data_IF_868004909297
#
_entry.id   IF_868004909297
#
_cell.length_a   1.000
_cell.length_b   1.000
_cell.length_c   1.000
_cell.angle_alpha   90.00
_cell.angle_beta   90.00
_cell.angle_gamma   90.00
#
_symmetry.space_group_name_H-M   'P 1'
#
loop_
_entity.id
_entity.type
_entity.pdbx_description
1 polymer ?
#
# COMPACT_ATOMS: atom_id res chain seq x y z
N UNK A 1 -0.61 -51.53 5.24
CA UNK A 1 -1.28 -49.86 5.81
C UNK A 1 -0.09 -49.18 6.16
N UNK A 2 1.50 -49.35 6.81
CA UNK A 2 2.18 -48.54 7.07
C UNK A 2 2.65 -47.41 5.57
N UNK A 3 2.64 -48.04 5.03
CA UNK A 3 3.54 -47.35 3.08
C UNK A 3 2.41 -46.36 2.80
N UNK A 4 1.26 -46.45 3.27
CA UNK A 4 0.23 -45.58 2.36
C UNK A 4 0.30 -44.02 3.90
N UNK A 5 0.39 -44.77 4.97
CA UNK A 5 0.62 -43.44 6.04
C UNK A 5 1.56 -42.75 5.89
N UNK A 6 2.85 -43.27 5.51
CA UNK A 6 4.19 -42.78 5.39
C UNK A 6 3.79 -41.44 4.31
N UNK A 7 3.46 -42.00 2.68
CA UNK A 7 3.35 -41.43 1.75
C UNK A 7 2.29 -40.12 2.41
N UNK A 8 1.24 -40.16 2.64
CA UNK A 8 0.49 -39.25 3.23
C UNK A 8 1.07 -38.01 4.13
N UNK A 9 2.09 -39.06 5.14
CA UNK A 9 2.50 -37.48 6.05
C UNK A 9 3.87 -37.00 5.25
N UNK A 10 4.06 -37.75 4.37
CA UNK A 10 5.54 -37.04 3.30
C UNK A 10 4.83 -35.84 2.59
N UNK A 11 3.54 -36.20 1.82
CA UNK A 11 2.72 -35.57 1.18
C UNK A 11 2.11 -34.00 1.99
N UNK A 12 1.66 -34.38 2.46
CA UNK A 12 1.94 -33.45 4.30
C UNK A 12 2.46 -32.13 4.28
N UNK A 13 3.85 -33.04 4.76
CA UNK A 13 5.13 -32.31 4.85
C UNK A 13 5.42 -31.81 3.16
N UNK A 14 5.40 -32.03 2.08
CA UNK A 14 6.08 -31.11 1.08
C UNK A 14 4.64 -30.07 0.78
N UNK A 15 3.42 -30.26 1.33
CA UNK A 15 2.89 -29.65 1.09
C UNK A 15 2.61 -27.62 1.90
N UNK A 16 3.57 -28.39 2.97
CA UNK A 16 3.69 -27.20 4.35
C UNK A 16 4.46 -26.42 4.12
N UNK A 17 5.65 -27.27 3.36
CA UNK A 17 6.90 -26.82 2.95
C UNK A 17 6.91 -25.65 1.70
N UNK A 18 5.77 -26.49 0.53
CA UNK A 18 5.13 -25.55 -0.60
C UNK A 18 5.14 -24.34 -0.18
N UNK A 19 3.83 -24.09 0.63
CA UNK A 19 2.95 -22.97 1.21
C UNK A 19 3.83 -22.17 1.72
N UNK A 20 4.95 -22.78 2.76
CA UNK A 20 6.00 -21.72 3.34
C UNK A 20 6.99 -20.96 2.31
N UNK A 21 7.69 -21.81 1.13
CA UNK A 21 8.48 -21.20 0.46
C UNK A 21 7.03 -20.12 -0.64
N UNK A 22 5.87 -20.72 -0.78
CA UNK A 22 5.08 -19.58 -1.29
C UNK A 22 5.06 -17.92 -0.75
N UNK A 23 4.69 -18.94 0.93
CA UNK A 23 4.52 -17.19 1.35
C UNK A 23 5.62 -16.54 1.50
N UNK A 24 6.79 -16.55 1.52
CA UNK A 24 8.28 -16.24 1.57
C UNK A 24 8.88 -15.84 0.10
N UNK A 25 7.87 -16.31 -1.06
CA UNK A 25 8.69 -16.14 -2.19
C UNK A 25 9.16 -14.43 -2.90
N UNK A 26 8.56 -13.67 -2.50
CA UNK A 26 8.78 -12.12 -2.82
C UNK A 26 10.23 -11.95 -2.36
N UNK A 27 10.22 -12.54 -0.85
CA UNK A 27 11.47 -12.08 -0.27
C UNK A 27 12.55 -13.31 -0.80
N UNK A 28 12.40 -13.85 -0.69
CA UNK A 28 13.47 -14.78 -1.47
C UNK A 28 13.89 -14.74 -3.10
N UNK A 29 13.10 -14.16 -3.78
CA UNK A 29 13.67 -13.69 -4.89
C UNK A 29 13.96 -12.72 -4.97
N UNK A 30 13.62 -11.55 -4.02
CA UNK A 30 14.87 -10.21 -4.11
C UNK A 30 15.81 -10.62 -3.47
N UNK A 31 16.00 -11.36 -2.21
CA UNK A 31 17.41 -11.74 -2.11
C UNK A 31 18.15 -12.46 -2.99
N UNK A 32 17.74 -13.49 -3.75
CA UNK A 32 18.63 -14.24 -4.79
C UNK A 32 18.71 -13.28 -5.86
N UNK A 33 18.22 -12.55 -6.19
CA UNK A 33 18.11 -11.55 -6.95
C UNK A 33 18.94 -10.11 -7.11
N UNK A 34 19.13 -9.74 -5.29
CA UNK A 34 20.37 -9.22 -5.58
C UNK A 34 21.42 -9.74 -5.39
N UNK A 35 21.44 -11.17 -4.35
CA UNK A 35 23.02 -11.28 -4.53
C UNK A 35 22.86 -12.16 -5.91
N UNK A 36 22.49 -12.40 -6.66
CA UNK A 36 22.50 -13.00 -8.11
C UNK A 36 23.32 -11.63 -8.93
N UNK A 37 22.43 -10.27 -8.79
CA UNK A 37 23.22 -9.21 -9.73
C UNK A 37 24.37 -8.89 -9.48
N UNK A 38 25.27 -8.56 -7.79
CA UNK A 38 26.49 -8.73 -7.32
C UNK A 38 27.51 -9.33 -7.96
N UNK A 39 26.50 -10.96 -7.69
CA UNK A 39 27.55 -12.42 -8.45
C UNK A 39 27.98 -11.93 -9.93
N UNK A 40 26.79 -11.42 -10.92
CA UNK A 40 26.76 -11.21 -12.16
C UNK A 40 28.05 -10.19 -12.54
N UNK A 41 27.47 -8.71 -11.58
CA UNK A 41 28.93 -7.80 -11.71
C UNK A 41 30.48 -8.30 -11.87
N UNK A 42 30.96 -9.32 -10.39
CA UNK A 42 32.03 -9.63 -9.82
C UNK A 42 32.19 -10.65 -10.99
N UNK A 43 31.59 -11.95 -11.77
CA UNK A 43 31.60 -12.51 -13.00
C UNK A 43 32.03 -11.70 -14.15
N UNK A 44 31.67 -10.79 -14.59
CA UNK A 44 31.64 -9.47 -15.65
C UNK A 44 33.10 -9.23 -15.45
N UNK A 45 33.65 -8.66 -14.64
CA UNK A 45 35.16 -8.16 -14.01
C UNK A 45 35.66 -9.10 -13.86
N UNK A 46 35.66 -10.44 -13.64
CA UNK A 46 36.47 -11.49 -13.89
C UNK A 46 36.73 -11.54 -15.46
N UNK A 47 35.57 -11.86 -15.83
CA UNK A 47 35.21 -12.15 -17.44
C UNK A 47 36.71 -11.20 -18.40
N UNK A 48 36.63 -9.86 -17.65
CA UNK A 48 37.05 -8.70 -18.48
C UNK A 48 38.80 -8.72 -18.16
N UNK A 49 38.99 -9.21 -16.51
CA UNK A 49 40.84 -9.73 -16.62
C UNK A 49 40.89 -10.99 -17.76
N UNK A 50 40.45 -11.53 -18.32
CA UNK A 50 40.48 -12.91 -19.55
C UNK A 50 40.23 -11.82 -21.05
N UNK A 51 40.36 -10.45 -20.91
CA UNK A 51 39.68 -10.32 -22.50
C UNK A 51 41.10 -9.86 -22.75
N UNK A 52 42.11 -9.47 -22.20
CA UNK A 52 43.13 -9.44 -22.78
C UNK A 52 43.73 -10.40 -23.75
N UNK A 53 43.95 -11.59 -23.18
CA UNK A 53 44.20 -12.93 -23.64
C UNK A 53 43.23 -13.19 -24.86
N UNK A 54 42.13 -12.75 -25.37
CA UNK A 54 41.47 -13.53 -26.23
C UNK A 54 41.65 -12.58 -27.40
N UNK A 55 42.24 -10.86 -27.22
CA UNK A 55 42.44 -9.98 -27.39
C UNK A 55 43.81 -10.04 -28.52
N UNK A 56 44.68 -10.70 -27.40
CA UNK A 56 45.98 -10.85 -28.09
C UNK A 56 45.63 -11.87 -28.85
N UNK A 57 44.95 -13.15 -28.66
CA UNK A 57 45.24 -14.48 -29.95
C UNK A 57 44.44 -13.59 -30.72
N UNK A 58 43.56 -13.19 -31.00
CA UNK A 58 43.00 -12.46 -32.15
C UNK A 58 43.68 -11.57 -33.06
N UNK A 59 44.42 -10.87 -32.77
CA UNK A 59 45.45 -9.86 -32.88
C UNK A 59 46.53 -10.60 -33.60
N UNK A 60 47.34 -11.26 -33.17
CA UNK A 60 48.21 -12.98 -33.36
C UNK A 60 47.33 -13.00 -34.58
N UNK A 61 46.18 -13.65 -34.50
CA UNK A 61 45.73 -14.91 -35.46
C UNK A 61 45.66 -13.83 -37.12
N UNK A 62 45.19 -12.32 -36.73
CA UNK A 62 44.74 -11.56 -37.78
C UNK A 62 46.15 -11.33 -38.34
N UNK A 63 47.19 -10.60 -37.63
CA UNK A 63 48.67 -10.50 -38.33
C UNK A 63 48.81 -11.86 -39.15
N UNK A 64 49.03 -12.66 -38.35
CA UNK A 64 49.52 -14.16 -39.09
C UNK A 64 49.00 -14.25 -40.99
N UNK A 65 47.62 -13.54 -40.74
CA UNK A 65 47.12 -13.85 -42.16
C UNK A 65 47.41 -12.49 -43.12
N UNK A 66 47.64 -12.18 -42.26
CA UNK A 66 48.26 -10.14 -43.04
C UNK A 66 49.70 -10.76 -43.43
N UNK A 67 50.48 -10.92 -42.60
CA UNK A 67 52.03 -11.51 -42.97
C UNK A 67 51.86 -12.82 -44.39
N UNK A 68 51.21 -13.72 -44.42
CA UNK A 68 51.19 -14.58 -45.45
C UNK A 68 50.28 -14.25 -46.42
N UNK A 69 49.38 -13.16 -46.40
CA UNK A 69 48.86 -12.47 -47.71
C UNK A 69 49.77 -11.51 -48.54
N UNK A 70 50.67 -10.82 -47.45
CA UNK A 70 51.59 -10.25 -48.04
C UNK A 70 53.00 -10.60 -48.82
N UNK A 71 53.28 -12.53 -48.38
CA UNK A 71 54.77 -12.89 -48.94
C UNK A 71 54.29 -13.14 -50.16
N UNK A 72 55.16 -13.18 -51.36
CA UNK A 72 55.62 -13.09 -52.68
C UNK A 72 55.50 -14.57 -52.67
N UNK A 73 56.14 -15.22 -51.97
CA UNK A 73 56.19 -16.77 -52.05
C UNK A 73 54.56 -17.66 -51.87
N UNK A 74 54.42 -17.27 -51.05
CA UNK A 74 53.11 -18.01 -50.87
C UNK A 74 52.13 -17.71 -51.51
N UNK A 75 51.99 -16.36 -52.49
CA UNK A 75 51.20 -15.96 -53.06
C UNK A 75 50.39 -17.16 -54.22
N UNK A 76 51.25 -17.67 -54.27
CA UNK A 76 50.60 -18.95 -55.20
C UNK A 76 49.77 -20.19 -54.76
N UNK A 77 49.60 -20.28 -53.87
CA UNK A 77 48.59 -21.41 -52.77
C UNK A 77 48.02 -20.58 -52.14
N UNK A 78 48.30 -19.03 -51.43
CA UNK A 78 47.09 -18.77 -50.56
C UNK A 78 46.63 -17.19 -51.23
N UNK A 79 45.25 -16.90 -51.47
CA UNK A 79 45.07 -16.33 -52.42
C UNK A 79 44.07 -15.40 -51.98
N UNK A 80 43.76 -14.24 -51.82
CA UNK A 80 43.15 -12.89 -51.40
C UNK A 80 41.60 -13.25 -50.94
N UNK A 81 40.67 -14.41 -51.59
CA UNK A 81 39.98 -14.73 -51.04
C UNK A 81 39.72 -15.70 -50.06
N UNK A 82 41.10 -16.58 -50.07
CA UNK A 82 41.15 -17.20 -48.53
C UNK A 82 41.45 -16.43 -47.64
N UNK A 83 41.97 -15.15 -47.56
CA UNK A 83 42.73 -14.56 -46.70
C UNK A 83 41.09 -13.55 -46.28
N UNK A 84 40.50 -13.32 -47.18
CA UNK A 84 38.87 -12.72 -46.36
C UNK A 84 38.20 -13.76 -45.90
N UNK A 85 38.45 -15.17 -46.10
CA UNK A 85 37.70 -16.56 -45.60
C UNK A 85 38.39 -16.70 -43.87
N UNK A 86 39.46 -17.18 -44.15
CA UNK A 86 40.34 -16.76 -42.54
C UNK A 86 39.70 -15.80 -41.48
N UNK A 87 39.89 -14.31 -42.51
CA UNK A 87 39.81 -13.26 -41.67
C UNK A 87 38.23 -13.82 -40.82
N UNK A 88 37.37 -13.60 -41.39
CA UNK A 88 36.12 -13.60 -41.32
C UNK A 88 35.71 -15.16 -40.44
N UNK A 89 36.55 -15.94 -40.22
CA UNK A 89 36.85 -17.25 -39.39
C UNK A 89 36.87 -16.79 -38.35
N UNK A 90 38.64 -16.00 -38.18
CA UNK A 90 39.15 -15.59 -36.98
C UNK A 90 38.05 -14.86 -35.91
N UNK A 91 37.02 -13.42 -37.43
CA UNK A 91 36.45 -12.67 -36.22
C UNK A 91 35.18 -13.39 -35.96
N UNK A 92 34.74 -14.39 -36.24
CA UNK A 92 33.56 -15.42 -35.85
C UNK A 92 34.12 -15.84 -35.00
N UNK A 93 35.05 -16.52 -34.74
CA UNK A 93 35.85 -17.33 -33.36
C UNK A 93 35.73 -16.16 -32.26
N UNK A 94 36.25 -15.47 -32.90
CA UNK A 94 36.92 -14.34 -31.67
C UNK A 94 35.49 -14.01 -30.65
N UNK A 95 33.92 -13.20 -31.95
CA UNK A 95 32.82 -13.32 -31.22
C UNK A 95 32.13 -14.48 -30.43
N UNK A 96 32.32 -15.67 -31.29
CA UNK A 96 32.16 -17.02 -29.65
C UNK A 96 32.61 -17.00 -28.53
N UNK A 97 34.05 -16.68 -28.37
CA UNK A 97 34.98 -16.98 -27.14
C UNK A 97 34.65 -15.64 -26.69
N UNK A 98 34.20 -14.37 -27.10
CA UNK A 98 33.41 -13.27 -26.17
C UNK A 98 32.50 -13.52 -25.39
N UNK A 99 31.28 -14.45 -26.45
CA UNK A 99 29.91 -14.40 -25.89
C UNK A 99 30.28 -15.34 -24.83
N UNK A 100 31.42 -16.64 -25.34
CA UNK A 100 31.45 -17.71 -23.99
C UNK A 100 31.83 -17.15 -22.93
N UNK A 101 32.10 -16.08 -22.57
CA UNK A 101 33.64 -15.38 -22.03
C UNK A 101 32.32 -14.49 -20.73
N UNK A 102 30.87 -14.33 -21.38
CA UNK A 102 30.26 -12.80 -20.75
C UNK A 102 29.02 -13.99 -20.41
N UNK A 103 28.67 -14.62 -21.43
CA UNK A 103 27.44 -15.10 -21.39
C UNK A 103 27.09 -15.20 -19.82
N UNK A 104 27.70 -16.47 -19.00
CA UNK A 104 27.22 -16.58 -17.68
C UNK A 104 26.98 -15.77 -16.90
N UNK A 105 27.82 -14.37 -17.06
CA UNK A 105 27.78 -13.48 -16.36
C UNK A 105 25.96 -12.01 -16.46
N UNK A 106 26.28 -12.45 -17.78
CA UNK A 106 25.13 -11.72 -18.72
C UNK A 106 23.94 -12.64 -18.06
N UNK A 107 23.57 -13.66 -18.27
CA UNK A 107 22.52 -15.03 -17.86
C UNK A 107 22.29 -14.56 -16.52
N UNK A 108 23.23 -14.73 -16.14
CA UNK A 108 22.85 -14.74 -14.15
C UNK A 108 22.42 -13.20 -14.28
N UNK A 109 22.71 -12.04 -14.66
CA UNK A 109 22.24 -10.71 -14.34
C UNK A 109 20.94 -10.70 -14.79
N UNK A 110 20.82 -11.10 -15.78
CA UNK A 110 19.46 -11.52 -17.03
C UNK A 110 18.67 -11.84 -15.79
N UNK A 111 18.63 -13.28 -15.04
CA UNK A 111 17.48 -14.26 -14.71
C UNK A 111 17.61 -13.25 -12.69
N UNK A 112 18.37 -12.90 -12.54
CA UNK A 112 18.40 -11.84 -10.40
C UNK A 112 17.72 -10.70 -11.29
N UNK A 113 17.41 -10.08 -12.21
CA UNK A 113 16.40 -8.91 -12.65
C UNK A 113 14.83 -9.27 -12.64
N UNK A 114 14.56 -9.82 -13.51
CA UNK A 114 13.73 -10.46 -14.10
C UNK A 114 13.45 -11.63 -12.47
N UNK A 115 14.33 -11.91 -11.50
CA UNK A 115 13.82 -12.07 -9.77
C UNK A 115 13.07 -11.49 -9.13
N UNK A 116 14.02 -10.21 -9.02
CA UNK A 116 13.43 -9.41 -8.61
C UNK A 116 11.94 -7.90 -8.67
N UNK A 117 12.11 -8.11 -10.37
CA UNK A 117 10.95 -7.62 -10.75
C UNK A 117 9.56 -8.76 -10.71
N UNK A 118 9.95 -10.08 -10.56
CA UNK A 118 8.45 -11.09 -10.76
C UNK A 118 8.18 -10.95 -9.06
N UNK A 119 9.43 -10.83 -8.17
CA UNK A 119 9.24 -10.89 -6.87
C UNK A 119 8.22 -9.68 -6.39
N UNK A 120 8.06 -8.48 -7.20
CA UNK A 120 7.34 -6.92 -7.01
C UNK A 120 6.18 -7.17 -7.60
N UNK A 121 6.35 -8.16 -8.58
CA UNK A 121 4.61 -8.19 -9.02
C UNK A 121 3.75 -9.22 -8.32
N UNK A 122 4.79 -10.56 -7.61
CA UNK A 122 3.38 -11.33 -6.51
C UNK A 122 2.96 -10.48 -5.29
N UNK A 123 4.06 -9.29 -4.52
CA UNK A 123 3.32 -8.15 -3.82
C UNK A 123 2.70 -7.75 -4.17
N UNK A 124 2.30 -6.93 -5.43
CA UNK A 124 1.62 -5.89 -5.56
C UNK A 124 0.35 -6.69 -6.06
N UNK A 125 0.23 -8.04 -6.25
CA UNK A 125 -0.53 -9.07 -6.32
C UNK A 125 -1.74 -9.51 -5.11
N UNK A 126 -0.56 -9.68 -4.13
CA UNK A 126 -1.06 -9.90 -3.40
C UNK A 126 -1.63 -8.72 -2.36
N UNK A 127 -1.38 -7.40 -2.40
CA UNK A 127 -1.65 -6.27 -1.96
C UNK A 127 -3.15 -6.00 -2.03
N UNK A 128 -3.08 -6.16 -3.79
CA UNK A 128 -4.89 -5.81 -4.48
C UNK A 128 -5.71 -7.01 -3.71
N UNK A 129 -5.42 -7.93 -3.71
CA UNK A 129 -6.30 -9.14 -2.86
C UNK A 129 -6.73 -8.17 -1.81
N UNK A 130 -5.48 -8.13 -0.75
CA UNK A 130 -5.77 -7.88 0.17
C UNK A 130 -7.26 -6.64 0.39
N UNK A 131 -6.73 -5.59 -0.46
CA UNK A 131 -7.43 -4.53 -0.62
C UNK A 131 -9.18 -4.96 -1.09
N UNK A 132 -8.98 -6.04 -2.53
CA UNK A 132 -10.34 -6.46 -2.33
C UNK A 132 -11.30 -7.19 -1.55
N UNK A 133 -10.51 -7.96 -0.51
CA UNK A 133 -11.19 -8.79 0.50
C UNK A 133 -11.81 -7.88 1.74
N UNK A 134 -10.81 -6.68 1.68
CA UNK A 134 -11.20 -5.52 3.12
C UNK A 134 -12.21 -5.12 2.22
N UNK A 135 -12.74 -4.49 1.03
CA UNK A 135 -13.45 -3.86 0.76
C UNK A 135 -14.76 -4.80 0.56
N UNK A 136 -15.01 -6.24 0.50
CA UNK A 136 -15.83 -7.23 0.62
C UNK A 136 -16.29 -6.82 2.22
N UNK A 137 -15.26 -6.94 2.93
CA UNK A 137 -15.54 -7.36 4.48
C UNK A 137 -16.35 -5.18 5.22
N UNK A 138 -15.73 -4.57 4.35
CA UNK A 138 -17.01 -3.33 4.44
C UNK A 138 -18.09 -3.37 3.64
N UNK A 139 -17.93 -3.68 2.60
CA UNK A 139 -19.49 -3.90 1.89
C UNK A 139 -20.26 -4.67 3.31
N UNK A 140 -20.08 -6.13 3.24
CA UNK A 140 -21.14 -7.06 3.96
C UNK A 140 -21.24 -5.77 5.36
N UNK A 141 -20.55 -5.53 6.02
CA UNK A 141 -20.65 -4.47 7.16
C UNK A 141 -21.41 -3.68 6.59
N UNK A 142 -21.42 -3.09 5.85
CA UNK A 142 -22.34 -1.68 5.37
C UNK A 142 -23.78 -2.18 4.93
N UNK A 143 -23.41 -3.62 4.28
CA UNK A 143 -24.98 -4.33 4.45
C UNK A 143 -25.88 -4.87 5.92
N UNK A 144 -24.77 -5.07 6.86
CA UNK A 144 -25.58 -5.64 7.82
C UNK A 144 -26.10 -4.37 8.62
N UNK A 145 -25.08 -2.82 8.72
CA UNK A 145 -26.02 -1.97 8.78
C UNK A 145 -27.52 -1.59 8.61
N UNK A 146 -26.75 -1.54 6.91
CA UNK A 146 -27.91 -1.08 6.24
C UNK A 146 -30.04 -1.79 6.88
N UNK A 147 -29.28 -3.18 7.00
CA UNK A 147 -30.38 -4.17 7.60
C UNK A 147 -30.63 -3.40 8.91
N UNK A 148 -29.76 -2.86 10.22
CA UNK A 148 -30.27 -2.90 11.25
C UNK A 148 -31.61 -1.34 11.53
N UNK A 149 -30.44 -0.68 10.11
CA UNK A 149 -31.34 0.79 10.31
C UNK A 149 -32.42 0.23 9.56
N UNK A 150 -32.78 -0.82 8.72
CA UNK A 150 -34.45 -0.90 8.42
C UNK A 150 -35.01 -1.38 9.08
N UNK A 151 -34.51 -2.53 10.14
CA UNK A 151 -35.05 -2.90 11.07
C UNK A 151 -35.62 -2.37 12.57
N UNK A 152 -34.74 -1.35 12.86
CA UNK A 152 -34.43 -0.48 14.17
C UNK A 152 -34.74 0.70 14.10
N UNK A 153 -34.19 1.46 12.92
CA UNK A 153 -34.30 2.97 12.82
C UNK A 153 -32.93 3.12 12.73
N UNK A 154 -32.43 4.27 12.38
CA UNK A 154 -31.04 5.05 11.88
C UNK A 154 -30.62 4.91 13.83
N UNK A 155 -31.41 5.42 14.87
CA UNK A 155 -30.69 6.23 15.99
C UNK A 155 -30.25 4.64 16.89
N UNK A 156 -30.54 3.40 16.75
CA UNK A 156 -30.56 2.22 17.08
C UNK A 156 -28.88 1.91 16.84
N UNK A 157 -28.77 2.29 15.08
CA UNK A 157 -27.40 1.92 14.51
C UNK A 157 -26.66 2.74 14.86
N UNK A 158 -27.08 3.83 15.10
CA UNK A 158 -26.15 5.11 15.87
C UNK A 158 -25.63 4.58 17.32
N UNK A 159 -26.52 4.05 17.77
CA UNK A 159 -26.51 4.14 19.36
C UNK A 159 -25.45 2.45 19.29
N UNK A 160 -25.41 1.60 18.61
CA UNK A 160 -24.85 0.20 18.23
C UNK A 160 -23.15 1.00 18.27
N UNK A 161 -23.42 1.44 17.12
CA UNK A 161 -22.12 2.27 16.39
C UNK A 161 -21.03 2.94 17.63
N UNK A 162 -21.34 3.71 17.84
CA UNK A 162 -20.73 4.52 18.88
C UNK A 162 -20.87 4.21 20.43
N UNK A 163 -21.26 3.06 20.73
CA UNK A 163 -21.52 2.24 21.58
C UNK A 163 -22.32 3.54 22.86
N UNK A 164 -23.59 4.18 22.38
CA UNK A 164 -24.05 4.82 23.41
C UNK A 164 -24.87 4.29 24.24
N UNK A 165 -24.08 4.53 25.33
CA UNK A 165 -24.89 4.18 26.60
C UNK A 165 -25.24 5.03 27.69
N UNK A 166 -26.22 5.13 27.65
CA UNK A 166 -27.38 5.56 28.76
C UNK A 166 -26.57 5.29 30.27
N UNK A 167 -26.03 6.77 30.91
CA UNK A 167 -25.45 6.31 32.06
C UNK A 167 -26.35 7.17 33.17
N UNK A 168 -26.35 6.85 34.32
CA UNK A 168 -27.51 7.72 35.29
C UNK A 168 -26.18 8.60 35.92
N UNK A 169 -26.51 9.85 36.16
CA UNK A 169 -25.84 10.58 36.96
C UNK A 169 -26.53 11.53 37.71
N UNK A 170 -25.79 11.61 39.08
CA UNK A 170 -26.45 12.42 39.95
C UNK A 170 -25.99 14.29 40.03
N UNK A 171 -27.02 15.30 39.35
CA UNK A 171 -26.99 16.25 39.46
C UNK A 171 -27.69 17.16 40.43
N UNK A 172 -26.94 18.20 40.96
CA UNK A 172 -27.45 18.58 42.54
C UNK A 172 -27.58 19.56 41.80
N UNK A 173 -29.34 19.78 41.71
CA UNK A 173 -29.93 21.05 40.99
C UNK A 173 -30.61 21.61 42.55
N UNK A 174 -30.05 22.84 42.52
CA UNK A 174 -30.56 23.59 43.83
C UNK A 174 -32.35 24.10 43.38
N UNK A 175 -32.96 24.13 44.20
CA UNK A 175 -34.12 24.22 44.03
C UNK A 175 -34.06 25.92 44.03
N UNK A 176 -34.91 26.34 43.28
CA UNK A 176 -35.07 28.02 43.11
C UNK A 176 -35.94 28.61 44.20
N UNK A 177 -36.78 27.86 44.78
CA UNK A 177 -37.76 28.47 46.06
C UNK A 177 -37.07 28.16 47.22
N UNK A 178 -36.26 27.23 47.44
CA UNK A 178 -36.03 26.62 48.88
C UNK A 178 -34.47 27.07 48.64
N UNK A 179 -33.55 27.09 47.94
CA UNK A 179 -32.07 26.92 48.69
C UNK A 179 -31.48 25.45 48.60
N UNK A 180 -32.11 24.43 48.86
CA UNK A 180 -31.55 22.94 49.39
C UNK A 180 -31.56 22.62 47.76
N UNK A 181 -30.06 21.76 47.82
CA UNK A 181 -29.48 20.83 47.05
C UNK A 181 -30.71 19.76 46.99
N UNK A 182 -31.13 19.51 45.64
CA UNK A 182 -31.83 18.28 45.11
C UNK A 182 -30.76 17.13 44.67
N UNK A 183 -30.69 16.69 44.77
CA UNK A 183 -29.91 15.63 43.67
C UNK A 183 -31.35 15.12 42.75
N UNK A 184 -31.07 15.25 41.59
CA UNK A 184 -31.85 14.85 40.38
C UNK A 184 -31.41 13.72 39.79
N UNK A 185 -31.78 12.57 39.55
CA UNK A 185 -31.20 11.29 38.66
C UNK A 185 -31.38 11.42 37.25
N UNK A 186 -30.73 12.10 36.45
CA UNK A 186 -30.87 12.56 34.74
C UNK A 186 -29.73 11.24 33.88
N UNK A 187 -30.64 10.91 33.39
CA UNK A 187 -29.98 9.94 32.25
C UNK A 187 -29.53 10.39 31.03
N UNK A 188 -27.88 10.68 31.12
CA UNK A 188 -27.46 11.00 29.52
C UNK A 188 -26.42 9.95 29.08
N UNK A 189 -26.88 10.36 27.30
CA UNK A 189 -26.15 9.38 26.33
C UNK A 189 -24.77 9.60 25.90
N UNK A 190 -24.01 8.94 26.66
CA UNK A 190 -22.41 9.12 26.54
C UNK A 190 -21.81 8.36 25.32
N UNK A 191 -20.96 8.76 24.19
CA UNK A 191 -20.47 8.06 22.88
C UNK A 191 -19.34 8.16 23.21
N UNK A 192 -18.22 6.83 22.58
CA UNK A 192 -17.35 6.61 22.11
C UNK A 192 -16.72 6.83 21.30
N UNK A 193 -15.73 7.80 21.44
CA UNK A 193 -14.90 7.89 19.71
C UNK A 193 -13.96 6.87 19.16
N UNK A 194 -14.29 5.49 19.89
CA UNK A 194 -13.08 4.92 19.37
C UNK A 194 -13.76 4.37 18.06
N UNK A 195 -14.69 4.82 17.07
CA UNK A 195 -14.93 4.52 15.74
C UNK A 195 -13.92 5.07 14.70
N UNK A 196 -12.96 4.10 14.41
CA UNK A 196 -12.50 5.01 13.42
C UNK A 196 -11.97 5.91 12.94
N UNK A 197 -12.72 6.72 12.31
CA UNK A 197 -12.04 8.44 11.72
C UNK A 197 -13.28 9.34 12.64
N UNK A 198 -13.73 8.78 13.69
CA UNK A 198 -14.56 9.44 14.88
C UNK A 198 -13.44 10.19 15.46
N UNK A 199 -14.15 11.90 15.50
CA UNK A 199 -13.29 12.79 16.21
C UNK A 199 -14.09 13.59 17.45
N UNK A 200 -13.57 14.11 18.43
CA UNK A 200 -14.67 14.72 19.35
C UNK A 200 -14.13 16.23 18.80
N UNK A 201 -14.74 17.16 18.26
CA UNK A 201 -15.25 18.68 18.09
C UNK A 201 -14.83 19.42 19.76
N UNK A 202 -13.65 19.47 19.95
CA UNK A 202 -13.63 20.36 21.39
C UNK A 202 -12.17 21.15 21.48
N UNK A 203 -12.21 21.75 22.84
CA UNK A 203 -11.50 22.90 22.92
C UNK A 203 -9.68 23.27 21.92
N UNK A 204 -9.29 21.59 21.37
CA UNK A 204 -7.92 21.54 21.18
C UNK A 204 -8.30 22.03 19.46
N UNK A 205 -9.74 21.93 18.54
CA UNK A 205 -10.06 22.11 17.61
C UNK A 205 -9.87 23.69 16.92
N UNK A 206 -9.69 24.32 15.48
CA UNK A 206 -9.94 25.66 15.35
C UNK A 206 -10.96 26.12 15.46
N UNK A 207 -11.69 27.12 15.83
CA UNK A 207 -12.73 27.69 15.89
C UNK A 207 -14.26 27.10 16.83
N UNK A 208 -13.64 26.24 17.86
CA UNK A 208 -13.81 25.79 18.81
C UNK A 208 -14.91 26.73 20.16
N UNK A 209 -16.01 26.75 20.33
CA UNK A 209 -16.44 27.58 20.94
C UNK A 209 -17.71 27.16 22.06
N UNK A 210 -17.80 27.82 23.50
CA UNK A 210 -18.48 27.25 24.65
C UNK A 210 -19.95 27.06 23.63
N UNK A 211 -20.40 28.01 23.28
CA UNK A 211 -21.73 27.57 22.73
C UNK A 211 -22.08 26.98 21.56
N UNK A 212 -22.65 25.55 21.89
CA UNK A 212 -22.65 24.56 21.01
C UNK A 212 -23.47 24.97 19.80
N UNK A 213 -24.50 25.93 19.83
CA UNK A 213 -25.16 26.24 18.67
C UNK A 213 -24.07 26.80 17.32
N UNK A 214 -22.85 27.94 17.58
CA UNK A 214 -22.36 28.48 17.03
C UNK A 214 -21.20 27.39 16.60
N UNK A 215 -20.75 26.32 17.24
CA UNK A 215 -20.50 25.06 16.67
C UNK A 215 -20.56 24.44 16.08
N UNK A 216 -22.05 24.60 15.88
CA UNK A 216 -23.14 23.64 14.56
C UNK A 216 -22.76 24.14 13.65
N UNK A 217 -22.63 25.56 13.70
CA UNK A 217 -23.09 26.50 12.59
C UNK A 217 -21.22 26.46 12.02
N UNK A 218 -20.41 26.81 12.72
CA UNK A 218 -19.21 26.55 12.24
C UNK A 218 -18.90 25.25 11.17
N UNK A 219 -19.17 24.67 12.32
CA UNK A 219 -19.00 23.16 11.22
C UNK A 219 -19.90 22.63 10.37
N UNK A 220 -21.04 23.16 10.05
CA UNK A 220 -21.81 22.50 9.09
C UNK A 220 -21.42 23.55 7.86
N UNK A 221 -20.40 24.97 8.25
CA UNK A 221 -20.01 25.99 7.02
C UNK A 221 -18.77 25.07 6.68
N UNK A 222 -17.80 24.54 7.50
CA UNK A 222 -16.69 24.00 7.09
C UNK A 222 -16.96 22.59 6.09
N UNK A 223 -18.37 22.03 6.31
CA UNK A 223 -18.73 20.95 5.73
C UNK A 223 -19.08 21.24 4.21
N UNK A 224 -19.91 22.09 3.89
CA UNK A 224 -20.55 22.63 2.76
C UNK A 224 -19.16 23.27 1.80
N UNK A 225 -17.96 23.72 2.59
CA UNK A 225 -16.69 24.42 1.94
C UNK A 225 -15.76 23.20 1.19
N UNK A 226 -15.52 21.94 2.23
CA UNK A 226 -15.29 20.35 1.94
C UNK A 226 -16.10 20.00 0.91
N UNK A 227 -16.97 20.20 0.60
CA UNK A 227 -17.92 19.61 -0.43
C UNK A 227 -17.73 20.34 -1.96
N UNK A 228 -17.53 22.00 -1.45
CA UNK A 228 -17.07 22.91 -2.55
C UNK A 228 -15.92 22.05 -3.47
N UNK A 229 -14.87 22.25 -2.18
CA UNK A 229 -13.26 21.43 -3.05
C UNK A 229 -13.75 20.21 -3.30
N UNK A 230 -14.79 19.31 -3.14
CA UNK A 230 -14.42 18.08 -3.30
C UNK A 230 -15.27 17.91 -4.86
N UNK A 231 -16.22 18.95 -5.25
CA UNK A 231 -16.88 19.28 -6.93
C UNK A 231 -16.24 20.14 -7.33
N UNK A 232 -15.04 21.26 -6.55
CA UNK A 232 -13.99 21.68 -7.89
C UNK A 232 -12.46 20.69 -7.94
N UNK A 233 -11.76 19.70 -6.85
CA UNK A 233 -10.77 19.34 -7.05
C UNK A 233 -10.75 17.56 -7.72
N UNK A 234 -12.07 17.58 -7.43
CA UNK A 234 -12.12 15.88 -7.81
C UNK A 234 -12.35 14.81 -6.53
N UNK A 235 -11.65 15.42 -5.28
CA UNK A 235 -10.92 14.65 -4.15
C UNK A 235 -10.78 15.52 -3.12
N UNK A 236 -11.13 15.40 -1.82
CA UNK A 236 -10.43 15.39 -0.87
C UNK A 236 -9.58 14.37 0.25
N UNK A 237 -8.92 14.76 0.93
CA UNK A 237 -8.55 13.54 1.58
C UNK A 237 -8.95 14.26 3.45
N UNK A 238 -9.18 13.17 4.04
CA UNK A 238 -9.86 13.24 5.46
C UNK A 238 -8.68 14.34 5.86
N UNK A 239 -7.17 14.42 6.01
CA UNK A 239 -6.52 15.23 6.27
C UNK A 239 -6.53 16.81 6.14
N UNK A 240 -7.78 16.61 4.76
CA UNK A 240 -7.67 17.96 4.36
C UNK A 240 -8.44 18.69 5.19
N UNK A 241 -9.80 17.95 5.80
CA UNK A 241 -11.04 18.37 6.50
C UNK A 241 -10.29 18.47 7.86
N UNK A 242 -9.09 17.63 8.53
CA UNK A 242 -8.42 17.89 9.86
C UNK A 242 -8.58 19.29 9.51
N UNK A 243 -6.71 19.72 8.93
CA UNK A 243 -6.18 20.96 8.68
C UNK A 243 -7.17 21.92 8.45
N UNK A 244 -8.58 22.08 8.09
CA UNK A 244 -9.60 22.55 8.16
C UNK A 244 -10.21 22.84 9.94
N UNK A 245 -10.03 21.85 10.36
CA UNK A 245 -10.97 21.85 11.94
C UNK A 245 -9.83 22.47 12.73
N UNK A 246 -8.42 22.21 12.25
CA UNK A 246 -7.15 22.54 13.44
C UNK A 246 -7.01 20.97 14.20
N UNK A 247 -7.62 19.59 13.75
CA UNK A 247 -7.21 18.33 13.95
C UNK A 247 -6.22 18.12 13.58
N UNK A 248 -5.00 17.75 14.56
CA UNK A 248 -3.96 16.47 13.47
C UNK A 248 -4.06 15.42 13.26
N UNK A 249 -3.09 15.86 11.95
CA UNK A 249 -3.14 15.37 10.94
C UNK A 249 -2.60 13.69 11.51
N UNK A 250 -3.54 12.46 10.55
CA UNK A 250 -2.90 10.91 10.89
C UNK A 250 -2.40 10.14 9.70
N UNK A 251 -1.76 9.30 9.82
CA UNK A 251 -1.21 8.51 8.69
C UNK A 251 -2.60 8.30 7.51
N UNK A 252 -3.18 7.82 8.20
CA UNK A 252 -4.18 7.33 7.44
C UNK A 252 -5.28 8.26 6.62
N UNK A 253 -5.05 8.87 7.29
CA UNK A 253 -5.83 10.18 6.67
C UNK A 253 -5.29 11.32 5.41
N UNK A 254 -3.79 10.37 4.99
CA UNK A 254 -3.51 10.85 3.98
C UNK A 254 -3.89 9.97 2.77
N UNK A 255 -4.39 9.04 3.18
CA UNK A 255 -4.64 7.79 2.31
C UNK A 255 -6.21 7.64 2.00
N UNK A 256 -6.86 7.85 2.89
CA UNK A 256 -8.36 7.64 3.17
C UNK A 256 -8.88 9.17 2.60
N UNK A 257 -9.99 9.46 2.30
CA UNK A 257 -10.91 10.82 1.61
C UNK A 257 -12.08 10.33 1.22
N UNK A 258 -12.51 10.98 0.39
CA UNK A 258 -13.77 11.91 -0.71
C UNK A 258 -12.99 11.95 -1.95
N UNK A 259 -14.01 11.01 -3.17
CA UNK A 259 -13.39 10.97 -4.43
C UNK A 259 -15.39 11.75 -5.18
N UNK A 260 -15.14 12.20 -6.38
CA UNK A 260 -16.18 12.75 -6.75
C UNK A 260 -16.45 12.48 -7.93
N UNK A 261 -16.56 11.52 -8.29
CA UNK A 261 -16.90 10.87 -9.71
C UNK A 261 -18.55 10.64 -9.99
N UNK A 262 -19.12 11.32 -11.00
CA UNK A 262 -20.30 11.26 -11.44
C UNK A 262 -20.70 9.81 -11.87
N UNK A 263 -20.00 9.11 -12.46
CA UNK A 263 -19.77 8.01 -13.08
C UNK A 263 -19.05 6.54 -11.85
N UNK A 264 -18.74 6.78 -10.57
CA UNK A 264 -18.68 5.84 -9.89
C UNK A 264 -19.24 5.42 -8.83
N UNK A 265 -19.71 4.09 -8.61
CA UNK A 265 -20.83 3.41 -7.70
C UNK A 265 -20.10 3.29 -6.40
N UNK A 266 -18.85 3.83 -6.25
CA UNK A 266 -17.80 3.39 -5.38
C UNK A 266 -18.12 4.32 -4.21
N UNK A 267 -18.11 6.03 -4.53
CA UNK A 267 -18.44 6.91 -3.86
C UNK A 267 -19.44 8.04 -2.96
N UNK A 268 -19.58 8.25 -2.26
CA UNK A 268 -20.70 8.86 -1.83
C UNK A 268 -21.16 10.43 -2.25
N UNK A 269 -20.01 10.80 -2.61
CA UNK A 269 -20.26 11.97 -3.47
C UNK A 269 -20.52 13.27 -3.20
N UNK A 270 -20.39 13.12 -1.68
CA UNK A 270 -20.50 14.12 -0.79
C UNK A 270 -19.42 13.80 0.64
N UNK A 271 -19.23 15.11 1.41
CA UNK A 271 -18.93 15.40 2.34
C UNK A 271 -19.58 15.44 3.56
N UNK A 272 -19.70 14.52 4.51
CA UNK A 272 -20.38 14.56 5.89
C UNK A 272 -19.85 14.24 6.88
N UNK A 273 -19.78 15.53 8.02
CA UNK A 273 -19.05 15.28 9.06
C UNK A 273 -19.42 14.38 10.41
N UNK A 274 -21.16 13.75 9.82
CA UNK A 274 -21.94 12.70 10.62
C UNK A 274 -21.89 13.68 12.16
N UNK A 275 -22.10 14.94 12.08
CA UNK A 275 -22.50 15.73 13.51
C UNK A 275 -23.01 15.24 14.46
N UNK A 276 -22.75 14.74 15.39
CA UNK A 276 -23.34 13.82 16.38
C UNK A 276 -23.42 14.79 18.03
N UNK A 277 -24.56 15.25 18.30
CA UNK A 277 -24.49 15.83 19.51
C UNK A 277 -24.60 15.01 20.38
N UNK A 278 -23.64 14.83 21.61
CA UNK A 278 -23.63 14.08 22.69
C UNK A 278 -22.75 14.09 23.98
N UNK A 279 -22.24 13.30 25.24
CA UNK A 279 -21.20 13.66 25.88
C UNK A 279 -20.12 12.59 25.87
N UNK A 280 -19.19 13.46 26.61
CA UNK A 280 -18.29 12.02 26.76
C UNK A 280 -17.84 12.16 28.76
N UNK A 281 -17.18 10.93 28.60
CA UNK A 281 -16.59 10.83 29.96
C UNK A 281 -15.16 11.38 29.74
N UNK A 282 -15.20 12.45 31.23
CA UNK A 282 -13.93 13.17 31.20
C UNK A 282 -13.10 12.15 32.34
N UNK A 283 -11.71 12.45 32.71
CA UNK A 283 -10.93 11.69 33.53
C UNK A 283 -11.31 11.46 35.17
N UNK A 284 -12.12 12.01 35.43
CA UNK A 284 -12.77 12.41 36.62
C UNK A 284 -13.90 11.65 36.65
N UNK A 285 -14.47 10.59 35.88
CA UNK A 285 -15.58 10.33 35.73
C UNK A 285 -17.34 10.86 35.24
N UNK A 286 -16.58 12.43 35.25
CA UNK A 286 -17.77 13.01 35.00
C UNK A 286 -18.00 13.07 33.62
N UNK A 287 -19.49 13.66 33.16
CA UNK A 287 -19.54 13.64 31.68
C UNK A 287 -19.89 15.24 31.40
N UNK A 288 -19.57 15.66 30.38
CA UNK A 288 -19.76 16.95 29.90
C UNK A 288 -20.44 16.75 28.10
N UNK A 289 -20.78 17.63 27.75
CA UNK A 289 -21.66 17.97 26.42
C UNK A 289 -20.11 18.01 25.07
N UNK A 290 -20.61 17.36 24.09
CA UNK A 290 -19.31 16.98 23.58
C UNK A 290 -20.32 16.59 22.08
N UNK A 291 -19.67 16.84 21.04
CA UNK A 291 -19.55 17.35 19.47
C UNK A 291 -19.19 16.02 18.97
N UNK A 292 -19.57 14.94 18.49
CA UNK A 292 -18.46 13.76 17.87
C UNK A 292 -19.04 14.25 16.25
N UNK A 293 -17.56 14.01 15.64
CA UNK A 293 -17.88 14.06 14.05
C UNK A 293 -17.49 12.56 13.55
N UNK A 294 -18.28 12.11 12.69
CA UNK A 294 -17.93 10.90 12.26
C UNK A 294 -17.72 11.01 10.66
N UNK A 295 -16.83 11.20 10.25
CA UNK A 295 -16.09 11.60 8.86
C UNK A 295 -17.10 10.24 7.68
N UNK A 296 -17.90 10.74 7.16
CA UNK A 296 -18.01 9.22 5.79
C UNK A 296 -17.19 9.01 4.66
N UNK A 297 -16.40 9.12 5.29
CA UNK A 297 -15.02 9.05 4.17
C UNK A 297 -15.54 7.42 3.15
N UNK A 298 -14.91 7.47 1.68
CA UNK A 298 -15.39 6.32 1.58
C UNK A 298 -14.16 5.04 0.65
N UNK A 299 -13.01 5.63 1.90
CA UNK A 299 -11.91 4.79 2.41
C UNK A 299 -10.47 5.01 1.31
N UNK A 300 -9.89 4.31 0.83
CA UNK A 300 -8.39 4.53 0.54
C UNK A 300 -8.93 4.95 -1.08
N UNK A 301 -8.81 6.30 -1.37
CA UNK A 301 -8.67 6.92 -2.33
C UNK A 301 -7.50 6.95 -3.69
N UNK A 302 -6.48 6.77 -2.97
CA UNK A 302 -4.97 6.90 -3.63
C UNK A 302 -5.35 6.35 -5.50
N UNK A 303 -5.97 4.83 -5.15
CA UNK A 303 -6.89 4.27 -6.27
C UNK A 303 -7.46 4.87 -7.43
N UNK A 304 -8.38 6.12 -6.65
CA UNK A 304 -9.46 6.64 -7.11
C UNK A 304 -9.36 7.54 -7.99
N UNK A 305 -8.28 8.23 -7.60
CA UNK A 305 -7.74 9.64 -8.15
C UNK A 305 -7.00 9.53 -9.53
#
# INVERSE_FOLDING_TARGET
MKKNEIIAKVTTVVNTATIKVKKHSPEILIVAGVVGTVASAVMACKATTKLSTVLEEHKKDVNAVHECSENEEIKADYSQEDAKKDLTIIYAQTGVKLVKLYAPAIALGALSITSIVASNNILRKRNVALAAAYATVDKSFKEYRNRVVERFGEQVDKELKYDIKAKKFEETVKDPETGKEKKVKSTVNVAKADSGYARFFDETCKGYEKDTQYNLLMLRGQQQYANDLLHARGYVFLNDVYDMLGIDRTKEGQIVGWVYNKNNEVGDNFVDFGILETNRETEDGSYEPAILLDFNVDGNILDLI
#
